data_IF_021858947421
#
_entry.id   IF_021858947421
#
_cell.length_a   1.000
_cell.length_b   1.000
_cell.length_c   1.000
_cell.angle_alpha   90.00
_cell.angle_beta   90.00
_cell.angle_gamma   90.00
#
_symmetry.space_group_name_H-M   'P 1'
#
loop_
_entity.id
_entity.type
_entity.pdbx_description
1 polymer ?
#
# COMPACT_ATOMS: atom_id res chain seq x y z
N UNK A 1 25.31 4.94 -34.95
CA UNK A 1 26.07 4.92 -33.46
C UNK A 1 25.52 3.50 -32.77
N UNK A 2 26.46 2.46 -32.36
CA UNK A 2 26.04 1.25 -31.64
C UNK A 2 26.39 1.45 -30.20
N UNK A 3 25.60 1.06 -29.70
CA UNK A 3 25.19 1.02 -28.24
C UNK A 3 26.71 -0.10 -27.49
N UNK A 4 27.73 0.03 -27.24
CA UNK A 4 28.88 -0.85 -27.14
C UNK A 4 28.54 -1.64 -25.57
N UNK A 5 27.83 -1.03 -24.82
CA UNK A 5 28.24 -1.52 -23.51
C UNK A 5 27.11 -2.20 -22.74
N UNK A 6 26.02 -2.66 -23.76
CA UNK A 6 24.94 -3.86 -23.39
C UNK A 6 25.64 -5.58 -23.42
N UNK A 7 25.43 -5.88 -22.47
CA UNK A 7 25.66 -7.58 -22.09
C UNK A 7 24.33 -8.18 -23.34
N UNK A 8 24.82 -9.53 -23.29
CA UNK A 8 23.70 -10.38 -23.83
C UNK A 8 22.48 -10.44 -23.15
N UNK A 9 22.59 -10.43 -21.85
CA UNK A 9 21.77 -10.36 -20.51
C UNK A 9 20.85 -9.23 -20.90
N UNK A 10 21.49 -7.56 -20.95
CA UNK A 10 20.46 -6.58 -21.29
C UNK A 10 19.82 -6.46 -22.40
N UNK A 11 20.72 -7.02 -23.47
CA UNK A 11 20.17 -7.13 -24.83
C UNK A 11 18.60 -8.12 -24.82
N UNK A 12 18.52 -9.33 -23.96
CA UNK A 12 17.77 -9.80 -23.50
C UNK A 12 16.59 -9.50 -22.65
N UNK A 13 16.99 -8.34 -21.61
CA UNK A 13 15.93 -7.67 -21.10
C UNK A 13 15.40 -6.68 -21.89
N UNK A 14 15.74 -6.17 -22.77
CA UNK A 14 15.17 -4.82 -23.68
C UNK A 14 14.27 -6.00 -24.46
N UNK A 15 14.57 -6.98 -24.96
CA UNK A 15 13.89 -8.08 -25.74
C UNK A 15 12.68 -7.79 -25.11
N UNK A 16 12.69 -8.48 -23.82
CA UNK A 16 11.36 -8.92 -23.38
C UNK A 16 10.53 -7.97 -23.07
N UNK A 17 11.02 -6.49 -22.10
CA UNK A 17 10.31 -5.64 -21.80
C UNK A 17 10.01 -4.71 -23.22
N UNK A 18 10.29 -5.28 -23.94
CA UNK A 18 9.80 -4.31 -25.18
C UNK A 18 8.16 -5.11 -25.83
N UNK A 19 8.75 -6.55 -25.47
CA UNK A 19 7.34 -7.12 -26.04
C UNK A 19 6.66 -7.02 -24.90
N UNK A 20 6.38 -6.97 -23.69
CA UNK A 20 5.67 -6.99 -22.55
C UNK A 20 4.83 -5.27 -22.64
N UNK A 21 5.89 -3.99 -23.30
CA UNK A 21 5.29 -3.14 -23.14
C UNK A 21 4.27 -2.46 -24.28
N UNK A 22 3.94 -3.74 -25.40
CA UNK A 22 3.60 -3.90 -26.50
C UNK A 22 1.88 -4.62 -26.16
N UNK A 23 1.88 -6.05 -25.36
CA UNK A 23 0.96 -6.64 -25.45
C UNK A 23 0.17 -6.41 -24.15
N UNK A 24 0.73 -5.61 -23.06
CA UNK A 24 -0.15 -6.33 -21.55
C UNK A 24 -1.08 -4.60 -21.87
N UNK A 25 -2.15 -5.17 -21.12
CA UNK A 25 -3.30 -4.60 -20.70
C UNK A 25 -2.92 -2.50 -21.07
N UNK A 26 -3.67 -1.82 -21.35
CA UNK A 26 -3.63 -0.10 -21.48
C UNK A 26 -5.22 0.14 -20.39
N UNK A 27 -5.72 -0.75 -19.59
CA UNK A 27 -6.66 -0.66 -19.11
C UNK A 27 -7.50 0.84 -19.10
N UNK A 28 -7.59 1.20 -20.51
CA UNK A 28 -8.07 2.22 -21.39
C UNK A 28 -7.21 3.82 -20.89
N UNK A 29 -6.31 3.42 -20.95
CA UNK A 29 -5.13 4.40 -20.34
C UNK A 29 -4.02 5.04 -21.18
N UNK A 30 -4.13 6.30 -21.68
CA UNK A 30 -3.26 6.32 -22.58
C UNK A 30 -1.84 6.31 -22.11
N UNK A 31 -0.80 6.18 -23.10
CA UNK A 31 0.65 6.57 -22.93
C UNK A 31 1.01 8.55 -22.70
N UNK A 32 2.47 8.20 -21.79
CA UNK A 32 3.17 7.50 -20.91
C UNK A 32 2.25 6.62 -19.51
N UNK A 33 2.42 5.28 -20.02
CA UNK A 33 1.75 4.43 -18.86
C UNK A 33 3.12 3.63 -18.06
N UNK A 34 2.49 4.37 -16.43
CA UNK A 34 3.39 3.17 -15.52
C UNK A 34 2.25 2.42 -14.52
N UNK A 35 2.62 1.20 -14.01
CA UNK A 35 2.25 0.61 -12.55
C UNK A 35 3.10 0.96 -11.24
N UNK A 36 2.05 1.26 -10.60
CA UNK A 36 2.49 1.92 -9.48
C UNK A 36 1.54 0.67 -8.41
N UNK A 37 2.16 0.50 -6.97
CA UNK A 37 1.03 -0.66 -5.96
C UNK A 37 0.24 0.95 -5.00
N UNK A 38 -1.25 0.61 -5.61
CA UNK A 38 -2.10 1.32 -4.83
C UNK A 38 -2.25 0.46 -3.80
N UNK A 39 -1.93 0.97 -2.85
CA UNK A 39 -2.68 -0.10 -1.21
C UNK A 39 -3.20 0.91 -0.10
N UNK A 40 -3.57 0.30 1.03
CA UNK A 40 -4.14 1.33 1.65
C UNK A 40 -3.24 1.65 3.02
N UNK A 41 -3.53 2.86 3.66
CA UNK A 41 -2.80 3.32 4.83
C UNK A 41 -3.79 3.87 5.82
N UNK A 42 -4.23 3.81 7.09
CA UNK A 42 -4.15 4.33 8.41
C UNK A 42 -3.62 6.13 7.84
N UNK A 43 -4.49 7.08 7.94
CA UNK A 43 -4.77 8.36 8.05
C UNK A 43 -5.45 8.79 9.05
N UNK A 44 -5.13 9.33 10.40
CA UNK A 44 -5.46 9.90 11.66
C UNK A 44 -6.30 11.42 11.03
N UNK A 45 -7.89 11.20 11.36
CA UNK A 45 -8.86 12.12 11.37
C UNK A 45 -8.87 13.12 12.37
N UNK A 46 -8.28 14.51 12.07
CA UNK A 46 -8.35 15.08 12.90
C UNK A 46 -9.26 16.05 13.56
N UNK A 47 -10.52 15.61 12.40
CA UNK A 47 -12.30 16.18 12.55
C UNK A 47 -13.08 14.91 13.86
N UNK A 48 -12.34 13.92 13.74
CA UNK A 48 -13.00 12.31 14.27
C UNK A 48 -14.45 11.80 13.69
N UNK A 49 -14.37 12.53 12.67
CA UNK A 49 -15.28 11.67 11.59
C UNK A 49 -14.90 10.42 11.34
N UNK A 50 -13.86 9.94 11.36
CA UNK A 50 -13.43 8.57 10.59
C UNK A 50 -14.31 7.56 10.86
N UNK A 51 -14.18 6.67 9.62
CA UNK A 51 -14.81 4.90 10.19
C UNK A 51 -13.97 4.00 11.06
N UNK A 52 -12.98 4.44 11.46
CA UNK A 52 -12.22 3.69 12.06
C UNK A 52 -10.95 4.59 12.84
N UNK A 53 -10.70 3.63 13.74
CA UNK A 53 -9.65 4.31 14.84
C UNK A 53 -8.66 3.39 15.31
N UNK A 54 -7.37 4.23 15.44
CA UNK A 54 -5.93 3.14 16.32
C UNK A 54 -6.16 2.88 17.31
N UNK A 55 -5.90 1.98 18.18
CA UNK A 55 -5.88 2.01 19.34
C UNK A 55 -4.61 1.82 19.78
N UNK A 56 -3.83 2.35 21.32
CA UNK A 56 -2.67 2.54 21.44
C UNK A 56 -3.07 2.63 23.05
N UNK A 57 -2.32 1.30 23.60
CA UNK A 57 -2.45 1.08 24.98
C UNK A 57 -0.63 1.06 25.02
N UNK A 58 -0.30 1.50 26.60
CA UNK A 58 0.99 1.48 26.77
C UNK A 58 1.88 2.42 25.97
N UNK A 59 1.37 2.83 24.69
CA UNK A 59 2.38 3.55 23.65
C UNK A 59 2.64 2.44 22.53
N UNK A 60 2.18 0.95 22.46
CA UNK A 60 2.25 0.05 21.54
C UNK A 60 0.84 -0.17 20.66
N UNK A 61 0.54 -0.52 19.40
CA UNK A 61 -0.34 -0.37 18.56
C UNK A 61 -0.98 -1.31 19.10
N UNK A 62 -1.90 -1.41 19.48
CA UNK A 62 -2.67 -3.03 19.53
C UNK A 62 -3.34 -3.30 18.12
N UNK A 63 -4.16 -1.92 17.15
CA UNK A 63 -4.46 -2.43 16.32
C UNK A 63 -5.15 -1.28 15.59
N UNK A 64 -5.89 -1.33 14.04
CA UNK A 64 -6.88 -0.57 13.84
C UNK A 64 -7.80 -1.32 13.78
N UNK A 65 -9.53 -0.52 14.12
CA UNK A 65 -10.62 -1.17 14.08
C UNK A 65 -11.53 -0.45 13.38
N UNK A 66 -12.54 -0.76 13.29
CA UNK A 66 -13.51 -0.15 12.78
C UNK A 66 -14.40 0.14 13.89
N UNK A 67 -15.14 1.57 13.74
CA UNK A 67 -16.36 2.15 14.23
C UNK A 67 -17.44 1.21 15.06
N UNK A 68 -17.26 0.32 15.32
CA UNK A 68 -18.02 -0.06 15.84
C UNK A 68 -18.47 -1.25 17.30
N UNK A 69 -19.70 -1.81 17.84
CA UNK A 69 -19.28 -2.20 19.31
C UNK A 69 -19.12 -3.52 19.25
N UNK A 70 -18.65 -4.32 18.28
CA UNK A 70 -17.86 -5.42 18.19
C UNK A 70 -16.63 -5.30 18.25
N UNK A 71 -16.02 -4.16 17.44
CA UNK A 71 -14.68 -3.87 17.18
C UNK A 71 -14.14 -3.81 18.75
N UNK A 72 -15.15 -3.08 19.66
CA UNK A 72 -14.74 -2.09 20.57
C UNK A 72 -14.90 -3.76 21.99
N UNK A 73 -15.87 -4.35 21.55
CA UNK A 73 -15.74 -5.75 22.73
C UNK A 73 -14.42 -6.65 21.96
N UNK A 74 -14.02 -6.78 20.53
CA UNK A 74 -12.40 -7.04 20.41
C UNK A 74 -11.26 -6.52 21.27
N UNK A 75 -11.46 -5.25 21.16
CA UNK A 75 -10.26 -4.42 21.62
C UNK A 75 -10.43 -4.63 23.24
N UNK A 76 -11.63 -4.71 24.05
CA UNK A 76 -11.63 -4.86 25.47
C UNK A 76 -10.92 -6.75 25.88
N UNK A 77 -10.94 -7.33 24.64
CA UNK A 77 -10.88 -8.86 25.02
C UNK A 77 -9.14 -9.01 24.73
N UNK A 78 -8.32 -7.81 23.73
CA UNK A 78 -7.04 -7.53 23.83
C UNK A 78 -6.64 -7.34 24.92
N UNK A 79 -7.26 -5.61 25.15
CA UNK A 79 -6.52 -5.25 26.77
C UNK A 79 -6.66 -6.24 27.80
N UNK A 80 -7.58 -7.07 27.70
CA UNK A 80 -7.68 -8.04 29.29
C UNK A 80 -6.71 -9.40 29.24
N UNK A 81 -6.11 -9.57 27.70
CA UNK A 81 -4.89 -10.21 27.71
C UNK A 81 -3.49 -9.53 27.66
N UNK A 82 -3.69 -8.37 27.84
CA UNK A 82 -2.14 -7.41 27.77
C UNK A 82 -1.93 -6.86 29.43
N UNK A 83 -3.32 -6.90 29.74
CA UNK A 83 -2.77 -6.01 31.53
C UNK A 83 -3.01 -7.63 32.41
N UNK A 84 -2.55 -6.84 33.72
CA UNK A 84 -2.61 -7.23 34.74
C UNK A 84 -4.33 -7.43 35.67
N UNK A 85 -4.57 -8.60 36.38
CA UNK A 85 -5.68 -8.99 36.22
C UNK A 85 -6.10 -8.21 37.54
N UNK A 86 -5.78 -7.12 37.93
CA UNK A 86 -6.07 -6.26 39.24
C UNK A 86 -7.86 -5.71 38.95
N UNK A 87 -8.61 -5.68 39.75
CA UNK A 87 -9.81 -5.37 39.41
C UNK A 87 -10.00 -3.79 38.87
N UNK A 88 -9.37 -2.96 39.66
CA UNK A 88 -9.44 -1.79 39.19
C UNK A 88 -9.14 -2.04 37.24
N UNK A 89 -8.48 -2.01 37.33
CA UNK A 89 -8.28 -2.18 35.31
C UNK A 89 -9.17 -2.73 34.52
N UNK A 90 -9.54 -4.44 35.00
CA UNK A 90 -10.69 -4.59 34.93
C UNK A 90 -12.07 -3.88 34.48
N UNK A 91 -12.35 -3.24 35.28
CA UNK A 91 -13.56 -2.25 35.29
C UNK A 91 -13.37 -1.61 34.57
N UNK A 92 -12.25 -0.72 34.35
CA UNK A 92 -11.81 0.99 33.62
C UNK A 92 -11.97 -0.03 31.99
N UNK A 93 -11.24 -1.38 31.72
CA UNK A 93 -11.31 -1.83 30.23
C UNK A 93 -13.09 -1.85 30.49
N UNK A 94 -13.58 -2.21 30.78
CA UNK A 94 -15.53 -2.92 30.97
C UNK A 94 -16.40 -1.32 30.58
N UNK A 95 -15.77 -0.23 31.01
CA UNK A 95 -16.27 1.08 31.02
C UNK A 95 -15.88 1.69 29.40
N UNK A 96 -14.87 1.05 28.53
CA UNK A 96 -14.76 1.60 27.61
C UNK A 96 -15.97 0.98 26.20
N UNK A 97 -16.41 1.99 25.41
CA UNK A 97 -17.63 2.57 24.89
C UNK A 97 -17.17 3.15 23.34
N UNK A 98 -18.04 3.03 22.76
CA UNK A 98 -18.07 3.88 21.10
C UNK A 98 -18.02 5.43 21.46
N UNK A 99 -19.17 5.84 22.66
CA UNK A 99 -19.09 7.30 22.64
C UNK A 99 -17.50 7.43 23.66
N UNK A 100 -16.82 6.72 24.53
CA UNK A 100 -15.63 7.14 25.27
C UNK A 100 -14.46 5.54 25.11
N UNK A 101 -14.03 5.83 23.63
CA UNK A 101 -12.92 4.75 23.34
C UNK A 101 -11.67 4.99 24.00
N UNK A 102 -11.51 6.02 24.40
CA UNK A 102 -10.08 6.58 25.25
C UNK A 102 -10.39 6.13 26.84
N UNK A 103 -9.49 5.53 27.57
CA UNK A 103 -8.89 5.77 29.03
C UNK A 103 -7.52 6.06 29.39
N UNK A 104 -7.49 7.36 30.08
CA UNK A 104 -6.17 7.37 30.48
C UNK A 104 -5.74 7.20 31.71
N UNK A 105 -6.78 6.29 32.60
CA UNK A 105 -6.23 5.57 33.87
C UNK A 105 -5.59 4.48 34.07
N UNK A 106 -6.09 3.87 32.53
CA UNK A 106 -4.91 2.49 31.81
C UNK A 106 -4.50 3.16 30.83
N UNK A 107 -3.78 4.29 30.76
CA UNK A 107 -3.17 4.87 29.63
C UNK A 107 -3.77 4.51 27.93
N UNK A 108 -5.04 3.94 27.86
CA UNK A 108 -5.99 3.59 26.44
C UNK A 108 -5.92 5.18 25.36
N UNK A 109 -5.54 5.29 24.45
CA UNK A 109 -5.39 6.29 23.81
C UNK A 109 -6.11 5.58 22.43
N UNK A 110 -7.07 6.24 21.93
CA UNK A 110 -7.76 6.04 20.45
C UNK A 110 -7.96 7.48 19.63
N UNK A 111 -6.99 6.85 18.08
CA UNK A 111 -7.17 7.87 17.33
C UNK A 111 -8.03 7.23 16.21
N UNK A 112 -9.20 8.26 16.22
CA UNK A 112 -10.20 7.83 14.61
C UNK A 112 -9.34 8.24 13.31
N UNK A 113 -9.60 7.63 12.61
CA UNK A 113 -9.55 7.85 10.83
C UNK A 113 -9.81 6.85 9.88
N UNK A 114 -9.41 6.90 8.78
CA UNK A 114 -9.92 6.32 7.93
C UNK A 114 -8.41 5.69 6.96
N UNK A 115 -8.86 4.71 6.84
CA UNK A 115 -7.80 4.13 5.37
C UNK A 115 -8.17 4.92 3.83
N UNK A 116 -6.96 5.83 3.70
CA UNK A 116 -6.93 6.22 2.21
C UNK A 116 -5.95 5.16 1.44
N UNK A 117 -6.43 5.68 0.35
CA UNK A 117 -5.44 4.97 -0.77
C UNK A 117 -3.98 6.08 -1.19
N UNK A 118 -3.06 5.04 -0.77
CA UNK A 118 -1.83 5.66 -1.45
C UNK A 118 -1.17 4.72 -2.29
N UNK A 119 -0.11 5.76 -3.03
CA UNK A 119 0.53 5.07 -4.46
C UNK A 119 2.29 5.14 -3.98
N UNK A 120 2.86 3.66 -4.51
CA UNK A 120 3.81 3.50 -3.64
C UNK A 120 4.66 2.50 -5.15
N UNK A 121 5.93 3.00 -5.33
CA UNK A 121 6.85 2.22 -6.05
C UNK A 121 6.33 2.71 -7.40
N UNK A 122 7.14 2.07 -8.59
CA UNK A 122 7.02 2.26 -9.79
C UNK A 122 7.55 0.94 -10.81
N UNK A 123 6.77 0.98 -11.71
CA UNK A 123 7.11 -0.31 -12.59
C UNK A 123 6.75 0.17 -14.10
N UNK A 124 7.37 -0.26 -15.23
CA UNK A 124 7.51 -0.44 -16.28
C UNK A 124 6.18 -1.68 -16.75
N UNK A 125 5.93 -2.65 -16.13
CA UNK A 125 4.98 -3.29 -16.73
C UNK A 125 4.28 -4.24 -15.59
N UNK A 126 2.82 -4.72 -15.66
CA UNK A 126 2.05 -5.35 -15.25
C UNK A 126 2.53 -6.20 -14.08
N UNK A 127 3.31 -7.38 -15.07
CA UNK A 127 3.57 -8.71 -14.59
C UNK A 127 4.95 -8.11 -13.44
N UNK A 128 5.83 -7.33 -13.84
CA UNK A 128 6.72 -6.85 -12.34
C UNK A 128 6.21 -6.18 -10.74
N UNK A 129 5.21 -5.21 -11.38
CA UNK A 129 4.11 -5.13 -10.81
C UNK A 129 3.50 -6.16 -9.81
N UNK A 130 2.86 -6.91 -10.77
CA UNK A 130 1.97 -7.65 -9.89
C UNK A 130 3.20 -9.23 -8.66
N UNK A 131 4.11 -9.35 -9.49
CA UNK A 131 5.29 -10.29 -8.60
C UNK A 131 5.39 -9.33 -7.79
N UNK A 132 5.73 -8.80 -7.86
CA UNK A 132 6.60 -7.69 -6.39
C UNK A 132 5.38 -6.94 -5.29
N UNK A 133 4.20 -7.29 -5.64
CA UNK A 133 3.06 -7.14 -4.87
C UNK A 133 2.76 -8.69 -4.10
N UNK A 134 3.09 -10.21 -5.30
CA UNK A 134 3.63 -11.06 -4.44
C UNK A 134 4.36 -11.50 -3.29
N UNK A 135 5.39 -11.16 -3.62
CA UNK A 135 6.64 -11.72 -2.73
C UNK A 135 6.37 -10.57 -1.94
N UNK A 136 6.30 -9.39 -1.56
CA UNK A 136 6.33 -8.38 -0.62
C UNK A 136 4.68 -7.75 0.30
N UNK A 137 3.46 -9.32 0.34
CA UNK A 137 1.95 -9.02 0.46
C UNK A 137 2.23 -8.47 1.74
N UNK A 138 3.06 -9.26 2.58
CA UNK A 138 2.60 -8.34 4.11
C UNK A 138 3.26 -7.20 4.63
N UNK A 139 3.83 -6.23 3.32
CA UNK A 139 4.22 -4.73 3.66
C UNK A 139 2.71 -3.62 3.16
N UNK A 140 1.89 -4.45 2.73
CA UNK A 140 0.61 -4.03 2.25
C UNK A 140 -0.37 -4.42 2.76
N UNK A 141 -1.67 -3.23 2.51
CA UNK A 141 -2.70 -3.78 2.79
C UNK A 141 -3.77 -3.56 1.32
N UNK A 142 -4.25 -4.59 1.06
CA UNK A 142 -5.39 -4.69 0.24
C UNK A 142 -4.17 -3.91 -1.63
N UNK A 143 -3.66 -3.99 -1.54
CA UNK A 143 -2.56 -3.79 -2.74
C UNK A 143 -3.31 -4.22 -4.01
N UNK A 144 -3.41 -3.60 -5.02
CA UNK A 144 -3.49 -3.40 -6.45
C UNK A 144 -2.17 -3.32 -7.44
N UNK A 145 -2.30 -3.91 -8.64
CA UNK A 145 -1.30 -3.08 -9.57
C UNK A 145 -1.83 -2.38 -10.15
N UNK A 146 -2.55 -0.87 -9.53
CA UNK A 146 -2.64 0.16 -10.29
C UNK A 146 -2.15 0.70 -11.41
N UNK A 147 -2.79 1.14 -12.56
CA UNK A 147 -2.08 1.46 -13.86
C UNK A 147 -2.37 2.78 -13.60
N UNK A 148 -1.52 4.00 -13.55
CA UNK A 148 -1.14 5.21 -13.92
C UNK A 148 -0.79 5.98 -15.07
N UNK A 149 -1.58 7.37 -15.41
CA UNK A 149 -0.97 7.65 -16.13
C UNK A 149 -0.12 8.73 -15.89
N UNK A 150 1.56 9.30 -16.82
CA UNK A 150 2.66 9.64 -16.14
C UNK A 150 1.82 11.09 -17.29
N UNK A 151 1.14 11.95 -16.55
CA UNK A 151 0.58 13.25 -16.95
C UNK A 151 1.60 13.91 -17.10
N UNK A 152 1.83 14.98 -18.26
CA UNK A 152 2.67 15.84 -18.84
C UNK A 152 4.02 15.54 -18.59
N UNK A 153 4.13 13.93 -19.28
CA UNK A 153 5.82 13.74 -18.54
C UNK A 153 6.43 13.09 -19.92
N UNK A 154 7.19 14.15 -21.13
CA UNK A 154 7.75 14.10 -22.15
C UNK A 154 8.38 12.78 -21.96
N UNK A 155 9.21 13.11 -21.08
CA UNK A 155 10.93 12.38 -20.88
C UNK A 155 10.31 10.41 -21.11
N UNK A 156 9.25 10.96 -20.13
CA UNK A 156 8.47 9.19 -19.94
C UNK A 156 7.98 8.97 -21.32
N UNK A 157 7.53 9.45 -21.82
CA UNK A 157 6.83 9.48 -23.52
C UNK A 157 7.75 9.37 -24.45
N UNK A 158 8.83 9.53 -24.37
CA UNK A 158 10.09 9.13 -25.38
C UNK A 158 10.73 8.36 -24.64
N UNK A 159 10.94 7.63 -23.86
CA UNK A 159 11.64 6.87 -23.46
C UNK A 159 10.88 5.44 -23.78
N UNK A 160 9.38 5.76 -23.63
CA UNK A 160 8.29 4.54 -23.73
C UNK A 160 8.59 4.02 -25.12
N UNK A 161 7.72 5.29 -25.76
CA UNK A 161 7.95 5.09 -27.37
C UNK A 161 9.22 4.67 -28.07
N UNK A 162 10.86 5.11 -27.59
CA UNK A 162 11.77 4.52 -27.78
C UNK A 162 11.95 2.92 -27.64
N UNK A 163 11.51 2.35 -26.61
CA UNK A 163 11.38 1.29 -25.59
C UNK A 163 11.03 0.34 -26.78
N UNK A 164 9.16 0.56 -27.03
CA UNK A 164 8.46 -0.12 -27.54
C UNK A 164 8.91 -0.26 -29.61
N UNK A 165 10.01 0.62 -29.99
CA UNK A 165 10.26 0.77 -31.30
C UNK A 165 11.74 0.05 -31.19
N UNK A 166 12.40 -0.16 -30.47
CA UNK A 166 13.92 -0.52 -30.40
C UNK A 166 13.98 -1.78 -31.65
N UNK A 167 14.77 -1.70 -32.56
CA UNK A 167 15.19 -2.98 -33.39
C UNK A 167 17.02 -3.61 -32.35
N UNK A 168 16.73 -4.69 -32.26
CA UNK A 168 18.03 -4.95 -31.89
C UNK A 168 18.41 -6.36 -32.66
N UNK A 169 19.22 -6.05 -33.51
CA UNK A 169 20.23 -6.97 -34.32
C UNK A 169 21.60 -7.70 -34.05
N UNK A 170 21.62 -8.93 -33.67
CA UNK A 170 22.45 -9.53 -33.43
C UNK A 170 23.56 -9.38 -34.53
N UNK A 171 24.92 -9.14 -34.35
CA UNK A 171 26.00 -9.50 -34.96
C UNK A 171 26.40 -10.71 -35.00
N UNK A 172 26.19 -11.40 -36.70
CA UNK A 172 25.90 -12.51 -36.87
C UNK A 172 27.50 -13.09 -37.15
#
# INVERSE_FOLDING_TARGET
MIINNLTTEDIKFLKELKHELNTQSDRMTANPRIYQIRHEKFQPDVNSEGDYFEAVYEGESLGIFEYTSEDVEELKSILRENTDDDIETLEEIGNISLENLENRNIRLRCVNGDFKHIYSNAFLTEKACREHIECNRHHYRNPVDYLNYAFRNPEMEKLLRILSKIEIKEES
#
